data_IF_491296897765
#
_entry.id   IF_491296897765
#
_cell.length_a   1.000
_cell.length_b   1.000
_cell.length_c   1.000
_cell.angle_alpha   90.00
_cell.angle_beta   90.00
_cell.angle_gamma   90.00
#
_symmetry.space_group_name_H-M   'P 1'
#
loop_
_entity.id
_entity.type
_entity.pdbx_description
1 polymer ?
#
# COMPACT_ATOMS: atom_id res chain seq x y z
N UNK A 1 19.25 -15.07 9.28
CA UNK A 1 18.75 -14.20 8.66
C UNK A 1 19.81 -13.11 7.79
N UNK A 2 20.24 -13.17 7.20
CA UNK A 2 20.83 -11.85 6.38
C UNK A 2 20.08 -10.57 6.73
N UNK A 3 20.70 -9.14 7.30
CA UNK A 3 19.84 -8.22 7.36
C UNK A 3 20.02 -7.51 5.93
N UNK A 4 18.32 -6.63 5.35
CA UNK A 4 18.23 -6.20 4.40
C UNK A 4 19.49 -5.01 3.86
N UNK A 5 20.44 -4.77 4.38
CA UNK A 5 21.24 -4.38 4.26
C UNK A 5 22.59 -5.06 4.12
N UNK A 6 22.53 -6.17 4.34
CA UNK A 6 23.62 -7.13 3.69
C UNK A 6 23.21 -8.02 2.37
N UNK A 7 21.99 -8.11 2.55
CA UNK A 7 21.20 -8.68 0.77
C UNK A 7 21.85 -7.34 0.20
N UNK A 8 21.34 -6.24 0.45
CA UNK A 8 21.40 -5.18 -0.96
C UNK A 8 23.15 -4.87 -1.01
N UNK A 9 24.23 -4.90 -0.17
CA UNK A 9 25.35 -4.90 -0.46
C UNK A 9 26.02 -6.26 -1.40
N UNK A 10 25.15 -7.20 -1.46
CA UNK A 10 25.41 -8.23 -2.39
C UNK A 10 24.80 -8.49 -3.58
N UNK A 11 23.74 -7.66 -3.54
CA UNK A 11 23.41 -7.41 -4.59
C UNK A 11 23.47 -6.16 -5.66
N UNK A 12 24.40 -5.37 -5.45
CA UNK A 12 24.54 -3.49 -5.79
C UNK A 12 23.53 -2.82 -5.59
N UNK A 13 22.84 -3.14 -5.01
CA UNK A 13 21.45 -2.34 -4.25
C UNK A 13 22.07 -1.29 -3.54
N UNK A 14 21.51 0.48 -3.71
CA UNK A 14 21.97 1.45 -2.95
C UNK A 14 20.71 1.56 -2.16
N UNK A 15 20.61 0.93 -0.59
CA UNK A 15 19.71 1.96 -0.09
C UNK A 15 19.61 3.11 0.44
N UNK A 16 18.78 3.92 0.19
CA UNK A 16 18.11 5.23 0.65
C UNK A 16 17.04 5.10 1.76
N UNK A 17 17.32 5.24 3.30
CA UNK A 17 16.60 5.45 4.31
C UNK A 17 16.61 6.71 4.82
N UNK A 18 15.54 7.28 5.47
CA UNK A 18 14.71 8.66 5.61
C UNK A 18 14.84 9.66 4.93
N UNK A 19 14.59 9.22 3.44
CA UNK A 19 14.39 9.91 2.28
C UNK A 19 12.98 10.10 1.79
N UNK A 20 12.31 10.92 1.37
CA UNK A 20 11.13 11.14 0.71
C UNK A 20 11.18 11.62 -0.19
N UNK A 21 10.45 10.50 -1.74
CA UNK A 21 10.28 10.33 -3.01
C UNK A 21 9.45 11.74 -2.79
N UNK A 22 9.83 13.49 -3.42
CA UNK A 22 8.98 14.24 -3.66
C UNK A 22 8.09 14.35 -4.92
N UNK A 23 8.50 13.48 -6.36
CA UNK A 23 8.77 13.84 -7.78
C UNK A 23 9.22 12.60 -8.37
N UNK A 24 8.68 11.97 -9.04
CA UNK A 24 9.03 11.38 -10.93
C UNK A 24 9.16 12.66 -11.79
N UNK A 25 11.00 12.64 -12.01
CA UNK A 25 11.46 13.33 -13.59
C UNK A 25 11.16 12.84 -14.30
N UNK A 26 10.82 13.43 -15.39
CA UNK A 26 11.00 12.60 -17.29
C UNK A 26 11.35 13.68 -18.19
N UNK A 27 11.38 13.00 -19.12
CA UNK A 27 12.36 13.29 -20.44
C UNK A 27 11.64 14.70 -20.52
N UNK A 28 11.13 15.43 -20.28
CA UNK A 28 10.25 16.60 -21.08
C UNK A 28 10.35 18.20 -19.21
N UNK A 29 11.08 17.78 -18.39
CA UNK A 29 11.23 18.55 -16.84
C UNK A 29 12.53 19.19 -16.82
N UNK A 30 11.85 20.39 -17.17
CA UNK A 30 13.27 21.33 -16.91
C UNK A 30 13.83 21.32 -15.99
N UNK A 31 15.06 21.02 -15.49
CA UNK A 31 15.34 20.26 -14.26
C UNK A 31 15.59 21.48 -13.41
N UNK A 32 16.27 22.40 -13.80
CA UNK A 32 16.02 24.04 -13.26
C UNK A 32 15.13 24.93 -12.74
N UNK A 33 14.00 24.35 -13.75
CA UNK A 33 12.38 25.21 -13.06
C UNK A 33 11.61 24.10 -12.50
N UNK A 34 11.99 22.87 -12.48
CA UNK A 34 11.06 21.90 -11.24
C UNK A 34 11.55 22.24 -10.21
N UNK A 35 13.53 22.51 -9.96
CA UNK A 35 14.31 22.81 -8.41
C UNK A 35 13.45 24.25 -7.79
N UNK A 36 12.76 25.10 -8.40
CA UNK A 36 12.62 26.55 -7.92
C UNK A 36 11.32 26.42 -7.20
N UNK A 37 10.31 25.98 -7.28
CA UNK A 37 9.24 25.95 -6.49
C UNK A 37 9.17 24.35 -5.87
N UNK A 38 8.87 24.23 -4.52
CA UNK A 38 8.29 22.94 -3.93
C UNK A 38 7.10 22.70 -4.47
N UNK A 39 6.34 21.32 -4.71
CA UNK A 39 4.70 21.38 -4.81
C UNK A 39 4.53 21.76 -4.08
N UNK A 40 3.23 22.66 -4.40
CA UNK A 40 2.23 23.32 -3.34
C UNK A 40 1.52 22.24 -2.35
N UNK A 41 1.70 22.08 -1.17
CA UNK A 41 1.03 21.30 -0.42
C UNK A 41 -0.22 20.83 -0.52
N UNK A 42 -0.30 19.33 -0.73
CA UNK A 42 -1.34 18.25 -1.22
C UNK A 42 -2.26 18.57 0.63
N UNK A 43 -3.35 18.28 0.32
CA UNK A 43 -4.45 18.33 1.90
C UNK A 43 -4.46 17.52 2.17
N UNK A 44 -3.06 16.55 2.38
CA UNK A 44 -2.30 15.42 2.96
C UNK A 44 -0.92 15.57 3.38
N UNK A 45 -0.35 16.56 2.93
CA UNK A 45 1.28 16.82 3.33
C UNK A 45 1.47 16.84 4.35
N UNK A 46 1.97 16.02 4.86
CA UNK A 46 2.60 15.83 6.65
C UNK A 46 4.17 15.79 6.25
N UNK A 47 4.67 16.14 7.76
CA UNK A 47 5.89 16.01 8.02
C UNK A 47 6.37 13.89 7.90
N UNK A 48 7.41 13.60 7.31
CA UNK A 48 7.66 11.98 6.41
C UNK A 48 8.85 11.67 8.00
N UNK A 49 8.29 10.27 8.17
CA UNK A 49 9.48 9.73 9.40
C UNK A 49 10.39 8.32 8.69
N UNK A 50 10.79 8.03 9.66
CA UNK A 50 11.75 6.52 9.02
C UNK A 50 11.65 5.78 8.43
N UNK A 51 10.61 5.30 8.27
CA UNK A 51 9.69 4.22 7.55
C UNK A 51 9.87 4.44 5.63
N UNK A 52 10.38 5.52 5.03
CA UNK A 52 10.42 6.08 3.35
C UNK A 52 11.65 4.94 3.14
N UNK A 53 11.21 3.72 2.72
CA UNK A 53 12.62 3.19 2.06
C UNK A 53 12.31 3.11 0.71
N UNK A 54 13.46 3.48 0.31
CA UNK A 54 13.39 3.45 -1.31
C UNK A 54 14.67 2.62 -1.80
N UNK A 55 14.25 1.16 -2.71
CA UNK A 55 15.16 0.39 -2.91
C UNK A 55 15.37 0.23 -4.41
N UNK A 56 17.07 0.57 -4.75
CA UNK A 56 17.05 0.62 -5.99
C UNK A 56 17.69 -0.39 -6.36
N UNK A 57 17.85 -1.19 -7.18
CA UNK A 57 18.56 -2.02 -7.34
C UNK A 57 19.37 -1.88 -8.71
N UNK A 58 20.42 -1.46 -8.90
CA UNK A 58 20.93 -1.33 -9.90
C UNK A 58 21.36 -2.62 -10.85
N UNK A 59 21.90 -3.93 -10.34
CA UNK A 59 22.57 -4.47 -11.15
C UNK A 59 22.02 -5.84 -11.57
N UNK A 60 20.57 -6.19 -11.06
CA UNK A 60 19.49 -6.64 -11.67
C UNK A 60 18.69 -5.71 -12.77
N UNK A 61 18.53 -4.46 -12.50
CA UNK A 61 17.67 -3.62 -13.45
C UNK A 61 18.84 -3.79 -14.94
N UNK A 62 20.11 -3.49 -14.60
CA UNK A 62 21.60 -3.43 -15.54
C UNK A 62 21.45 -4.76 -16.66
N UNK A 63 21.20 -5.88 -15.39
CA UNK A 63 21.47 -6.96 -16.39
C UNK A 63 20.04 -7.61 -17.11
N UNK A 64 18.94 -6.43 -16.76
CA UNK A 64 17.62 -7.04 -17.52
C UNK A 64 17.89 -5.74 -18.96
N UNK A 65 18.38 -5.12 -18.38
CA UNK A 65 18.27 -3.87 -19.74
C UNK A 65 19.87 -4.19 -20.95
N UNK A 66 20.47 -4.95 -20.00
CA UNK A 66 21.33 -5.21 -21.00
C UNK A 66 21.47 -6.76 -21.77
N UNK A 67 20.01 -7.23 -21.51
CA UNK A 67 19.73 -8.20 -22.11
C UNK A 67 20.16 -9.80 -21.77
N UNK A 68 21.17 -9.70 -20.80
CA UNK A 68 21.70 -11.28 -20.29
C UNK A 68 20.91 -12.06 -19.63
N UNK A 69 19.83 -11.83 -19.73
CA UNK A 69 18.59 -13.17 -19.72
C UNK A 69 17.92 -13.35 -21.02
N UNK A 70 18.43 -14.66 -21.42
CA UNK A 70 18.15 -14.93 -22.46
C UNK A 70 16.28 -15.01 -22.65
N UNK A 71 15.37 -14.70 -23.74
CA UNK A 71 14.18 -14.71 -24.01
C UNK A 71 13.87 -16.81 -24.24
N UNK A 72 13.40 -17.31 -22.94
CA UNK A 72 12.71 -18.88 -23.75
C UNK A 72 11.39 -18.63 -24.05
N UNK A 73 11.31 -18.21 -25.07
CA UNK A 73 10.11 -18.43 -25.83
C UNK A 73 10.35 -17.54 -27.37
N UNK A 74 10.67 -17.94 -28.34
CA UNK A 74 9.86 -17.77 -29.93
C UNK A 74 8.30 -17.97 -30.05
N UNK A 75 7.62 -16.15 -29.35
CA UNK A 75 6.60 -15.91 -30.34
C UNK A 75 6.89 -15.92 -31.45
N UNK A 76 6.13 -17.04 -32.60
CA UNK A 76 5.41 -16.97 -33.74
C UNK A 76 4.65 -15.40 -33.73
N UNK A 77 4.37 -14.61 -34.87
CA UNK A 77 3.45 -13.67 -35.10
C UNK A 77 2.77 -14.51 -35.84
N UNK A 78 1.33 -14.71 -35.52
CA UNK A 78 0.25 -14.87 -36.03
C UNK A 78 -0.24 -13.99 -37.03
N UNK A 79 -0.23 -13.78 -37.80
CA UNK A 79 -1.41 -12.84 -38.72
C UNK A 79 -2.44 -13.45 -39.43
N UNK A 80 -4.12 -13.08 -39.18
CA UNK A 80 -4.82 -13.21 -39.64
C UNK A 80 -5.46 -12.47 -40.75
N UNK A 81 -5.73 -12.17 -41.94
CA UNK A 81 -6.51 -11.41 -42.55
C UNK A 81 -7.78 -11.14 -42.56
N UNK A 82 -8.27 -10.00 -42.61
CA UNK A 82 -9.62 -9.39 -42.51
C UNK A 82 -9.98 -8.26 -44.18
N UNK A 83 -10.68 -8.72 -45.21
CA UNK A 83 -10.67 -7.90 -46.49
C UNK A 83 -11.77 -7.08 -46.29
N UNK A 84 -11.37 -6.34 -47.07
CA UNK A 84 -12.50 -4.57 -46.90
C UNK A 84 -13.68 -4.52 -47.14
N UNK A 85 -14.29 -4.03 -46.71
CA UNK A 85 -15.17 -3.31 -47.47
C UNK A 85 -15.14 -1.52 -46.95
N UNK A 86 -15.46 -0.79 -48.03
CA UNK A 86 -15.27 0.67 -47.76
C UNK A 86 -16.23 1.49 -47.61
N UNK A 87 -16.56 2.32 -46.86
CA UNK A 87 -16.69 3.34 -46.82
C UNK A 87 -16.28 4.40 -47.23
N UNK A 88 -16.45 5.68 -47.77
CA UNK A 88 -15.27 6.84 -47.82
C UNK A 88 -16.05 7.92 -47.01
N UNK A 89 -15.22 7.86 -45.64
CA UNK A 89 -15.45 9.17 -45.05
C UNK A 89 -14.14 9.88 -44.61
N UNK A 90 -14.28 11.18 -44.71
CA UNK A 90 -13.61 12.20 -43.92
C UNK A 90 -12.30 11.65 -43.21
N UNK A 91 -11.62 11.36 -43.22
CA UNK A 91 -10.14 10.94 -42.36
C UNK A 91 -9.84 12.66 -41.30
N UNK A 92 -10.39 12.24 -40.25
CA UNK A 92 -9.51 12.89 -38.94
C UNK A 92 -8.13 13.08 -39.40
N UNK A 93 -7.46 14.67 -39.09
CA UNK A 93 -6.44 14.89 -39.22
C UNK A 93 -5.72 13.63 -38.18
N UNK A 94 -4.47 13.50 -38.53
CA UNK A 94 -3.95 12.57 -37.86
C UNK A 94 -3.13 13.34 -36.79
N UNK A 95 -3.12 13.27 -35.30
CA UNK A 95 -2.83 13.45 -34.62
C UNK A 95 -1.21 13.41 -34.67
N UNK A 96 -0.66 14.24 -34.62
CA UNK A 96 1.23 13.77 -34.53
C UNK A 96 1.54 12.66 -33.37
N UNK A 97 2.39 11.56 -33.78
CA UNK A 97 2.51 10.05 -32.77
C UNK A 97 3.20 11.11 -31.35
N UNK A 98 2.34 11.33 -30.16
CA UNK A 98 2.95 12.09 -29.08
C UNK A 98 3.61 11.44 -28.34
N UNK A 99 5.19 11.63 -28.50
CA UNK A 99 6.29 10.60 -28.31
C UNK A 99 5.89 10.21 -26.91
N UNK A 100 5.87 9.09 -25.82
CA UNK A 100 5.53 8.64 -24.72
C UNK A 100 6.62 9.31 -23.95
N UNK A 101 6.07 10.37 -22.86
CA UNK A 101 6.54 10.62 -21.77
C UNK A 101 7.40 10.07 -21.13
N UNK A 102 8.69 9.75 -20.89
CA UNK A 102 9.78 9.00 -20.19
C UNK A 102 9.95 9.38 -18.80
N UNK A 103 10.51 7.86 -18.04
CA UNK A 103 10.90 8.47 -16.79
C UNK A 103 12.20 8.54 -16.84
N UNK A 104 13.16 9.63 -16.34
CA UNK A 104 14.20 9.92 -16.19
C UNK A 104 15.13 10.14 -14.44
N UNK A 105 14.41 10.28 -14.05
CA UNK A 105 14.62 9.74 -12.48
C UNK A 105 13.81 9.78 -11.51
N UNK A 106 13.93 10.73 -10.18
CA UNK A 106 13.47 10.60 -9.23
C UNK A 106 14.09 11.99 -8.47
N UNK A 107 13.16 12.39 -7.76
CA UNK A 107 13.82 13.72 -6.72
C UNK A 107 13.47 13.35 -5.46
N UNK A 108 14.24 13.36 -4.77
CA UNK A 108 14.15 13.10 -2.98
C UNK A 108 14.84 14.24 -2.09
N UNK A 109 14.08 14.27 -1.08
CA UNK A 109 14.52 15.11 0.39
C UNK A 109 15.22 13.83 0.87
N UNK A 110 16.40 14.23 1.39
CA UNK A 110 16.98 13.11 2.46
C UNK A 110 16.69 13.65 3.70
N UNK A 111 17.73 13.25 4.83
CA UNK A 111 17.09 13.24 6.17
C UNK A 111 16.86 14.96 6.64
N UNK A 112 18.26 15.67 6.50
CA UNK A 112 17.96 16.98 6.62
C UNK A 112 17.11 17.91 5.69
N UNK A 113 16.46 17.65 5.03
CA UNK A 113 15.58 17.80 3.79
C UNK A 113 16.41 18.56 2.95
N UNK A 114 17.28 18.43 2.58
CA UNK A 114 17.91 18.76 1.00
C UNK A 114 17.41 17.50 -0.08
N UNK A 115 17.07 18.27 -1.16
CA UNK A 115 16.90 17.91 -2.17
C UNK A 115 17.98 17.22 -3.33
N UNK A 116 17.85 16.09 -3.57
CA UNK A 116 18.53 15.45 -4.91
C UNK A 116 18.29 14.89 -5.28
N UNK A 117 18.75 14.91 -6.82
CA UNK A 117 18.15 13.98 -8.21
C UNK A 117 18.78 12.90 -8.22
N UNK A 118 18.32 11.97 -8.77
CA UNK A 118 18.53 10.64 -8.53
C UNK A 118 18.27 10.33 -10.37
N UNK A 119 19.41 9.66 -11.17
CA UNK A 119 18.79 9.52 -12.82
C UNK A 119 18.59 8.41 -12.51
N UNK A 120 17.62 7.94 -13.06
CA UNK A 120 16.94 5.95 -13.51
C UNK A 120 16.05 6.35 -14.75
N UNK A 121 16.48 5.28 -15.46
CA UNK A 121 15.77 5.21 -17.21
C UNK A 121 14.85 3.77 -15.99
N UNK A 122 14.23 3.53 -15.01
CA UNK A 122 13.14 2.87 -15.11
C UNK A 122 12.77 3.37 -13.53
N UNK A 123 11.53 3.41 -12.71
CA UNK A 123 11.38 3.52 -11.85
C UNK A 123 10.08 2.66 -11.05
N UNK A 124 10.34 1.97 -10.43
CA UNK A 124 9.30 0.61 -9.54
C UNK A 124 8.89 1.07 -8.04
N UNK A 125 7.69 2.37 -8.47
CA UNK A 125 7.42 3.00 -7.02
C UNK A 125 5.90 1.55 -6.28
N UNK A 126 6.60 1.31 -4.96
CA UNK A 126 5.96 -0.04 -3.91
C UNK A 126 5.37 0.73 -2.97
N UNK A 127 5.27 2.04 -2.94
CA UNK A 127 4.33 2.96 -2.09
C UNK A 127 2.67 3.39 -2.69
N UNK A 128 1.66 3.49 -2.09
CA UNK A 128 0.55 3.47 -2.24
C UNK A 128 -0.11 4.50 -3.79
N UNK A 129 -0.52 3.70 -4.59
CA UNK A 129 -0.64 3.66 -5.74
C UNK A 129 -1.35 5.34 -5.91
N UNK A 130 -2.23 5.87 -5.11
CA UNK A 130 -2.81 7.60 -5.16
C UNK A 130 -1.78 7.52 -4.98
N UNK A 131 -1.17 8.43 -4.05
CA UNK A 131 -0.25 8.87 -3.39
C UNK A 131 1.40 9.09 -4.52
N UNK A 132 1.58 8.11 -5.22
CA UNK A 132 2.20 7.97 -6.36
C UNK A 132 1.74 9.08 -7.76
N UNK A 133 0.62 8.16 -7.83
CA UNK A 133 -0.03 9.21 -8.83
C UNK A 133 -0.54 10.68 -8.79
N UNK A 134 -1.08 10.98 -7.27
CA UNK A 134 -1.55 12.40 -7.24
C UNK A 134 -0.63 13.16 -6.44
N UNK A 135 0.65 12.91 -6.16
CA UNK A 135 1.40 13.40 -5.02
C UNK A 135 2.98 13.57 -6.23
N UNK A 136 3.44 12.48 -6.69
CA UNK A 136 4.46 12.73 -7.39
C UNK A 136 4.53 12.86 -8.93
N UNK A 137 3.44 12.82 -9.60
CA UNK A 137 3.11 12.95 -10.73
C UNK A 137 2.35 14.29 -11.51
N UNK A 138 2.86 14.63 -12.13
CA UNK A 138 2.48 16.15 -13.05
C UNK A 138 0.64 15.47 -13.15
N UNK A 139 -0.31 16.32 -13.10
CA UNK A 139 -1.59 15.73 -13.07
C UNK A 139 -1.88 15.68 -14.95
N UNK A 140 -1.07 15.99 -15.82
CA UNK A 140 -1.27 15.77 -17.16
C UNK A 140 -1.01 14.16 -17.13
N UNK A 141 0.10 13.65 -16.76
CA UNK A 141 1.23 12.56 -16.46
C UNK A 141 0.14 11.17 -15.23
N UNK A 142 -0.41 11.69 -14.80
CA UNK A 142 -1.76 10.55 -13.86
C UNK A 142 -1.96 9.68 -14.94
N UNK A 143 -1.75 8.32 -14.54
CA UNK A 143 -2.66 7.49 -15.22
C UNK A 143 -4.44 7.11 -14.14
N UNK A 144 -4.05 7.07 -12.89
CA UNK A 144 -5.16 7.43 -12.05
C UNK A 144 -4.95 8.55 -10.95
N UNK A 145 -5.84 9.78 -12.03
CA UNK A 145 -5.49 11.06 -11.27
C UNK A 145 -7.16 10.92 -10.13
N UNK A 146 -6.87 12.06 -9.55
CA UNK A 146 -8.16 12.39 -8.32
C UNK A 146 -9.27 11.73 -8.92
N UNK A 147 -9.45 12.20 -9.93
CA UNK A 147 -11.35 11.81 -10.21
C UNK A 147 -11.69 9.99 -10.22
N UNK A 148 -10.15 9.38 -10.68
CA UNK A 148 -10.62 7.72 -10.63
C UNK A 148 -10.77 7.87 -9.21
N UNK A 149 -10.13 8.18 -8.07
CA UNK A 149 -9.54 7.99 -6.59
C UNK A 149 -11.36 7.93 -6.36
N UNK A 150 -11.66 9.59 -5.95
CA UNK A 150 -13.06 10.06 -5.83
C UNK A 150 -14.65 9.00 -6.07
N UNK A 151 -14.15 8.08 -6.95
CA UNK A 151 -15.22 6.96 -7.29
C UNK A 151 -14.62 5.57 -6.72
N UNK A 152 -13.94 5.57 -6.02
CA UNK A 152 -13.18 4.46 -5.35
C UNK A 152 -13.67 4.19 -4.03
N UNK A 153 -13.79 3.45 -3.22
CA UNK A 153 -13.35 3.08 -2.20
C UNK A 153 -12.80 2.22 -1.47
N UNK A 154 -12.07 3.23 -0.29
CA UNK A 154 -11.06 2.56 0.66
C UNK A 154 -11.70 1.06 1.15
N UNK A 155 -10.95 0.47 1.33
CA UNK A 155 -10.91 -0.79 2.31
C UNK A 155 -10.76 -0.63 3.75
N UNK A 156 -11.06 -1.27 4.66
CA UNK A 156 -11.00 -0.93 6.12
C UNK A 156 -9.98 -0.20 6.54
N UNK A 157 -9.62 0.01 8.04
CA UNK A 157 -8.16 0.31 8.77
C UNK A 157 -8.63 -0.30 9.91
N UNK A 158 -7.50 -0.41 10.74
CA UNK A 158 -7.61 -0.87 12.43
C UNK A 158 -6.79 0.17 12.88
N UNK A 159 -7.60 -0.20 14.21
CA UNK A 159 -6.49 0.56 15.19
C UNK A 159 -5.66 -0.98 15.43
N UNK A 160 -4.61 -0.60 15.42
CA UNK A 160 -3.51 -1.78 16.37
C UNK A 160 -3.01 -1.47 17.76
N UNK A 161 -2.84 -2.68 17.86
CA UNK A 161 -2.72 -2.48 19.68
C UNK A 161 -1.52 -3.56 19.95
N UNK A 162 -0.37 -3.12 20.53
CA UNK A 162 1.08 -4.12 20.54
C UNK A 162 0.93 -3.73 22.04
N UNK A 163 1.00 -5.13 22.64
CA UNK A 163 1.27 -5.21 23.77
C UNK A 163 2.23 -6.38 24.27
N UNK A 164 3.05 -5.85 25.19
CA UNK A 164 3.69 -7.12 26.49
C UNK A 164 3.15 -6.93 27.74
N UNK A 165 2.76 -8.07 27.90
CA UNK A 165 2.36 -8.68 29.19
C UNK A 165 3.07 -9.54 30.61
N UNK A 166 3.19 -8.84 31.02
CA UNK A 166 4.31 -9.89 31.97
C UNK A 166 3.24 -11.30 32.46
N UNK A 167 4.03 -12.28 32.80
CA UNK A 167 3.68 -13.52 32.93
C UNK A 167 2.62 -14.30 31.67
N UNK A 168 2.29 -16.07 32.09
CA UNK A 168 1.92 -16.53 30.65
C UNK A 168 0.48 -15.94 30.42
N UNK A 169 -0.33 -16.35 29.67
CA UNK A 169 -1.76 -16.50 29.01
C UNK A 169 -1.93 -17.51 27.67
N UNK A 170 -2.17 -18.66 28.89
CA UNK A 170 -2.39 -19.95 27.90
C UNK A 170 -4.08 -20.22 27.43
N UNK A 171 -4.72 -18.84 27.67
CA UNK A 171 -5.98 -18.84 27.19
C UNK A 171 -6.55 -18.84 26.02
N UNK A 172 -5.09 -17.94 25.27
CA UNK A 172 -5.24 -17.64 23.98
C UNK A 172 -4.38 -18.36 22.89
N UNK A 173 -4.73 -19.08 22.03
CA UNK A 173 -3.71 -19.35 21.15
C UNK A 173 -3.01 -18.48 20.43
N UNK A 174 -1.71 -19.10 19.73
CA UNK A 174 -1.25 -18.11 18.59
C UNK A 174 -1.64 -17.00 17.54
N UNK A 175 -2.84 -17.56 17.05
CA UNK A 175 -3.72 -16.62 16.60
C UNK A 175 -5.56 -17.08 17.07
N UNK A 176 -6.32 -16.21 17.76
CA UNK A 176 -7.39 -15.88 18.50
C UNK A 176 -8.05 -14.87 17.82
N UNK A 177 -9.83 -15.59 17.57
CA UNK A 177 -10.45 -14.34 16.68
C UNK A 177 -11.65 -14.22 17.96
N UNK A 178 -12.06 -13.13 17.77
CA UNK A 178 -13.17 -12.89 18.74
C UNK A 178 -14.30 -12.29 17.56
N UNK A 179 -15.57 -13.21 17.42
CA UNK A 179 -16.15 -12.63 16.49
C UNK A 179 -17.44 -11.81 17.94
N UNK A 180 -17.86 -10.80 17.15
CA UNK A 180 -19.70 -10.01 17.85
C UNK A 180 -20.38 -10.91 16.84
N UNK A 181 -21.81 -11.11 17.58
CA UNK A 181 -22.83 -12.18 17.23
C UNK A 181 -23.30 -10.53 15.97
N UNK A 182 -23.03 -9.28 16.00
CA UNK A 182 -23.76 -8.72 14.77
C UNK A 182 -22.92 -8.44 13.97
N UNK A 183 -22.32 -9.37 13.16
CA UNK A 183 -21.05 -9.23 12.59
C UNK A 183 -21.52 -8.11 10.84
N UNK A 184 -23.17 -8.60 10.43
CA UNK A 184 -23.38 -7.33 9.71
C UNK A 184 -23.48 -6.24 9.62
N UNK A 185 -24.30 -6.03 10.99
CA UNK A 185 -24.38 -4.38 10.61
C UNK A 185 -23.19 -3.76 11.38
N UNK A 186 -21.79 -4.13 11.53
CA UNK A 186 -20.39 -4.02 12.22
C UNK A 186 -19.77 -3.84 10.93
N UNK A 187 -19.90 -4.77 9.34
CA UNK A 187 -19.62 -3.70 8.33
C UNK A 187 -20.13 -2.76 7.58
N UNK A 188 -21.95 -2.49 8.34
CA UNK A 188 -22.18 -1.32 7.94
C UNK A 188 -21.88 -0.38 8.37
N UNK A 189 -21.16 -0.49 10.06
CA UNK A 189 -21.01 0.74 10.84
C UNK A 189 -19.28 1.00 10.05
N UNK A 190 -18.69 0.02 9.75
CA UNK A 190 -17.21 0.49 8.95
C UNK A 190 -17.06 0.85 7.79
N UNK A 191 -18.15 0.43 6.53
CA UNK A 191 -18.39 0.79 5.26
C UNK A 191 -19.80 1.89 5.38
N UNK A 192 -20.66 2.03 5.97
CA UNK A 192 -21.91 2.78 6.04
C UNK A 192 -23.18 2.15 5.91
N UNK A 193 -24.14 2.97 5.65
CA UNK A 193 -25.17 2.40 5.84
C UNK A 193 -25.58 2.32 4.18
N UNK A 194 -25.69 0.69 3.92
CA UNK A 194 -25.83 0.14 2.46
C UNK A 194 -24.30 -1.05 1.91
N UNK A 195 -23.42 -0.48 2.88
CA UNK A 195 -22.20 -1.87 3.20
C UNK A 195 -21.48 -1.12 1.74
N UNK A 196 -20.92 -2.50 0.80
CA UNK A 196 -20.35 -2.41 -0.16
C UNK A 196 -21.47 -2.08 -1.82
N UNK A 197 -22.44 -2.06 -1.34
CA UNK A 197 -23.41 -1.71 -2.04
C UNK A 197 -23.55 0.21 -2.13
N UNK A 198 -23.34 0.54 -0.57
CA UNK A 198 -23.27 2.17 -0.95
C UNK A 198 -21.85 2.43 -1.30
N UNK A 199 -20.77 1.76 -1.63
CA UNK A 199 -19.66 2.18 -2.13
C UNK A 199 -19.57 1.70 -3.82
N UNK A 200 -20.42 0.77 -3.94
CA UNK A 200 -21.06 0.51 -5.73
C UNK A 200 -21.68 2.02 -6.18
N UNK A 201 -22.36 2.70 -5.46
CA UNK A 201 -23.77 2.99 -5.69
C UNK A 201 -22.34 4.68 -6.26
N UNK A 202 -21.60 4.96 -4.93
CA UNK A 202 -20.52 6.46 -5.06
C UNK A 202 -20.09 5.58 -6.42
N UNK A 203 -19.20 4.91 -6.52
CA UNK A 203 -18.31 4.39 -7.58
C UNK A 203 -19.09 4.68 -9.16
N UNK A 204 -20.75 5.39 -9.02
CA UNK A 204 -21.37 5.60 -10.41
C UNK A 204 -21.78 6.86 -10.10
N UNK A 205 -21.25 7.66 -9.08
CA UNK A 205 -21.80 8.94 -8.81
C UNK A 205 -23.39 9.43 -8.20
N UNK A 206 -23.81 8.56 -7.79
CA UNK A 206 -25.01 8.54 -7.07
C UNK A 206 -24.92 8.29 -5.71
N UNK A 207 -24.85 9.04 -4.56
CA UNK A 207 -24.50 8.20 -3.26
C UNK A 207 -24.58 9.56 -2.36
N UNK A 208 -25.37 8.88 -1.01
CA UNK A 208 -25.70 9.97 -0.07
C UNK A 208 -24.02 9.86 0.49
N UNK A 209 -23.96 10.93 1.85
CA UNK A 209 -23.15 11.23 2.55
C UNK A 209 -22.99 9.83 3.60
N UNK A 210 -22.17 8.85 3.50
CA UNK A 210 -22.03 7.73 4.47
C UNK A 210 -21.17 8.29 5.85
N UNK A 211 -22.26 7.82 6.71
CA UNK A 211 -21.63 8.31 8.15
C UNK A 211 -20.71 6.62 8.51
N UNK A 212 -19.87 6.91 9.13
CA UNK A 212 -19.63 5.62 9.67
C UNK A 212 -18.88 5.30 11.34
N UNK A 213 -18.84 4.71 11.68
CA UNK A 213 -18.35 4.44 12.82
C UNK A 213 -17.63 3.22 13.55
N UNK A 214 -16.77 3.51 14.05
CA UNK A 214 -16.35 1.97 14.76
C UNK A 214 -17.52 1.02 15.95
N UNK A 215 -17.53 -0.11 15.29
CA UNK A 215 -18.17 -1.24 16.11
C UNK A 215 -17.57 -1.47 17.93
N UNK A 216 -19.07 -1.17 18.57
CA UNK A 216 -18.71 -1.88 19.90
C UNK A 216 -19.92 -2.46 20.20
N UNK A 217 -19.31 -3.74 20.91
CA UNK A 217 -18.32 -4.25 21.00
C UNK A 217 -17.90 -4.67 19.37
N UNK A 218 -16.67 -4.77 19.46
CA UNK A 218 -16.39 -5.08 17.97
C UNK A 218 -15.67 -6.19 17.60
N UNK A 219 -15.62 -7.08 16.35
CA UNK A 219 -14.88 -7.96 16.26
C UNK A 219 -13.24 -7.57 16.56
N UNK A 220 -12.57 -8.76 17.01
CA UNK A 220 -10.99 -8.19 17.45
C UNK A 220 -10.46 -9.66 17.03
N UNK A 221 -9.05 -9.33 16.71
CA UNK A 221 -8.21 -10.69 15.98
C UNK A 221 -6.45 -10.60 17.51
N UNK A 222 -6.41 -11.39 17.54
CA UNK A 222 -5.09 -11.46 18.66
C UNK A 222 -4.15 -12.68 18.25
N UNK A 223 -3.36 -11.86 17.68
CA UNK A 223 -1.86 -12.65 17.54
C UNK A 223 -0.97 -12.80 18.86
N UNK A 224 -0.84 -13.99 19.43
CA UNK A 224 0.42 -14.03 20.64
C UNK A 224 1.44 -14.98 20.37
N UNK A 225 2.52 -14.49 19.33
CA UNK A 225 3.63 -15.02 18.63
C UNK A 225 4.26 -15.68 19.17
N UNK A 226 4.55 -15.39 20.52
CA UNK A 226 5.19 -15.87 21.92
C UNK A 226 4.61 -17.25 22.47
N UNK A 227 3.22 -17.51 21.80
CA UNK A 227 3.01 -19.05 21.98
C UNK A 227 4.31 -19.97 21.40
N UNK A 228 4.08 -19.81 20.23
CA UNK A 228 5.44 -20.50 19.27
C UNK A 228 6.61 -20.22 18.71
N UNK A 229 7.20 -18.87 19.16
CA UNK A 229 8.18 -18.23 19.29
C UNK A 229 8.51 -18.34 20.50
N UNK A 230 9.58 -18.38 21.50
CA UNK A 230 9.90 -17.71 22.44
C UNK A 230 10.94 -16.50 22.59
N UNK A 231 11.26 -16.16 21.10
CA UNK A 231 12.54 -15.35 21.13
C UNK A 231 11.74 -13.46 20.94
N UNK A 232 10.63 -13.94 21.01
CA UNK A 232 9.82 -12.35 20.19
C UNK A 232 9.12 -12.30 21.62
N UNK A 233 9.44 -12.49 23.17
CA UNK A 233 9.27 -11.51 24.20
C UNK A 233 10.13 -11.83 25.34
N UNK A 234 10.71 -11.35 25.99
CA UNK A 234 11.35 -12.18 27.51
C UNK A 234 10.92 -12.91 27.99
N UNK A 235 11.85 -13.88 28.68
CA UNK A 235 11.57 -15.04 29.46
C UNK A 235 10.98 -14.61 30.44
N UNK A 236 9.24 -15.46 30.60
CA UNK A 236 8.43 -15.21 31.88
C UNK A 236 7.63 -13.79 31.28
N UNK A 237 7.42 -13.49 29.99
CA UNK A 237 6.37 -12.75 29.30
C UNK A 237 5.43 -13.52 28.13
N UNK A 238 4.45 -12.75 27.66
CA UNK A 238 4.22 -12.60 26.44
C UNK A 238 3.95 -11.18 25.60
N UNK A 239 3.67 -11.49 24.35
CA UNK A 239 3.60 -10.57 23.30
C UNK A 239 2.37 -10.55 22.49
N UNK A 240 1.22 -9.60 22.34
CA UNK A 240 0.02 -9.46 22.08
C UNK A 240 0.23 -8.45 20.77
N UNK A 241 -0.34 -8.84 19.41
CA UNK A 241 -0.46 -8.19 18.21
C UNK A 241 -2.31 -8.38 18.50
N UNK A 242 -2.55 -6.79 18.33
CA UNK A 242 -4.54 -6.42 18.53
C UNK A 242 -4.48 -6.21 17.28
N UNK A 243 -5.67 -6.25 16.66
CA UNK A 243 -6.51 -5.37 15.45
C UNK A 243 -7.79 -5.70 15.62
N UNK A 244 -8.33 -4.07 15.71
CA UNK A 244 -9.57 -3.90 15.38
C UNK A 244 -9.63 -3.01 14.05
N UNK A 245 -10.95 -4.10 14.02
CA UNK A 245 -11.23 -3.24 12.37
C UNK A 245 -12.23 -2.20 12.56
N UNK A 246 -11.81 -0.86 11.65
CA UNK A 246 -12.50 0.46 11.75
C UNK A 246 -12.61 1.41 10.09
N UNK A 247 -13.32 2.08 10.25
CA UNK A 247 -13.40 2.55 9.35
C UNK A 247 -11.95 3.31 8.64
N UNK A 248 -12.25 3.65 7.28
CA UNK A 248 -10.60 3.99 6.70
C UNK A 248 -10.98 5.55 6.63
N UNK A 249 -11.00 6.29 7.62
CA UNK A 249 -10.88 7.66 8.02
C UNK A 249 -9.57 8.56 9.23
N UNK A 250 -8.81 8.88 8.72
CA UNK A 250 -7.30 9.68 9.48
C UNK A 250 -7.96 10.31 10.45
N UNK A 251 -9.14 11.74 10.10
CA UNK A 251 -10.09 11.83 11.65
C UNK A 251 -10.19 10.70 12.57
N UNK A 252 -9.81 9.96 12.90
CA UNK A 252 -9.90 9.20 14.00
C UNK A 252 -8.86 8.92 14.74
N UNK A 253 -7.46 9.21 14.20
CA UNK A 253 -6.81 9.64 14.59
C UNK A 253 -5.28 8.84 14.85
N UNK A 254 -4.24 9.82 15.24
CA UNK A 254 -2.74 8.92 15.34
C UNK A 254 -2.64 7.52 17.05
N UNK A 255 -1.91 6.71 16.95
CA UNK A 255 -1.59 5.73 18.05
C UNK A 255 -0.70 6.70 18.69
N UNK A 256 -0.22 6.00 19.80
CA UNK A 256 1.27 6.21 20.76
C UNK A 256 1.28 5.78 21.61
N UNK A 257 2.73 5.95 22.56
CA UNK A 257 3.24 4.81 23.32
C UNK A 257 2.49 5.32 24.48
N UNK A 258 2.44 3.88 25.66
CA UNK A 258 1.63 4.17 26.85
C UNK A 258 0.42 4.83 26.89
N UNK A 259 -0.78 5.27 25.82
CA UNK A 259 -1.70 5.56 25.99
C UNK A 259 -1.32 7.36 25.50
N UNK A 260 -0.79 7.70 25.20
CA UNK A 260 -0.20 9.30 24.43
C UNK A 260 -0.76 9.29 23.01
N UNK A 261 -1.71 8.41 22.52
CA UNK A 261 -1.96 8.80 21.13
C UNK A 261 -3.55 9.44 20.96
N UNK A 262 -3.94 9.54 19.98
CA UNK A 262 -5.46 9.98 20.26
C UNK A 262 -6.40 9.65 20.81
N UNK A 263 -7.21 10.53 21.24
CA UNK A 263 -8.20 10.20 22.29
C UNK A 263 -9.15 9.40 21.97
N UNK A 264 -9.77 9.08 21.09
CA UNK A 264 -10.66 8.14 20.31
C UNK A 264 -9.65 6.74 19.91
N UNK A 265 -8.49 6.50 19.45
CA UNK A 265 -7.64 5.13 19.27
C UNK A 265 -7.45 4.69 20.43
N UNK A 266 -7.12 5.53 21.85
CA UNK A 266 -6.86 5.13 22.91
C UNK A 266 -8.34 4.20 23.28
N UNK A 267 -9.34 4.75 23.36
CA UNK A 267 -10.58 4.51 23.78
C UNK A 267 -10.57 3.01 23.52
N UNK A 268 -10.65 2.83 21.83
CA UNK A 268 -10.84 1.53 21.10
C UNK A 268 -9.78 0.65 21.86
N UNK A 269 -8.65 1.02 22.21
CA UNK A 269 -7.78 0.25 22.55
C UNK A 269 -8.25 -0.11 24.07
N UNK A 270 -8.27 0.65 24.75
CA UNK A 270 -9.10 0.25 25.97
C UNK A 270 -10.21 -0.68 26.25
N UNK A 271 -11.08 -0.10 25.23
CA UNK A 271 -12.14 -1.16 25.22
C UNK A 271 -12.17 -2.72 24.25
N UNK A 272 -11.21 -2.71 23.80
CA UNK A 272 -10.43 -4.11 22.97
C UNK A 272 -9.77 -4.61 23.75
N UNK A 273 -8.84 -4.40 24.85
CA UNK A 273 -8.34 -4.76 26.27
C UNK A 273 -9.60 -5.51 27.56
N UNK A 274 -10.68 -4.48 27.23
CA UNK A 274 -11.32 -4.84 28.68
C UNK A 274 -12.23 -6.33 27.86
N UNK A 275 -12.69 -6.31 26.36
CA UNK A 275 -13.55 -7.38 25.60
C UNK A 275 -12.79 -8.69 25.65
N UNK A 276 -11.30 -8.11 25.35
CA UNK A 276 -10.40 -9.54 25.12
C UNK A 276 -10.14 -9.99 26.59
N UNK A 277 -10.13 -9.23 27.46
CA UNK A 277 -10.24 -9.76 29.39
C UNK A 277 -11.05 -10.73 29.53
N UNK A 278 -12.55 -9.99 28.87
CA UNK A 278 -13.40 -10.99 29.55
C UNK A 278 -14.10 -11.53 28.72
N UNK A 279 -13.60 -12.05 27.22
CA UNK A 279 -14.19 -12.89 26.38
C UNK A 279 -13.21 -13.84 26.82
N UNK A 280 -11.91 -13.60 26.84
CA UNK A 280 -11.37 -14.77 26.83
C UNK A 280 -10.86 -15.40 28.27
N UNK A 281 -11.27 -15.15 29.70
CA UNK A 281 -11.62 -15.03 30.84
C UNK A 281 -10.07 -14.31 31.76
N UNK A 282 -9.75 -13.76 31.06
CA UNK A 282 -8.34 -13.31 31.75
C UNK A 282 -8.59 -11.46 32.53
N UNK A 283 -9.00 -11.86 33.96
CA UNK A 283 -9.60 -10.50 34.66
C UNK A 283 -8.26 -9.74 34.29
N UNK A 284 -7.51 -10.07 35.26
CA UNK A 284 -6.08 -9.16 35.29
C UNK A 284 -5.28 -8.85 34.00
N UNK A 285 -6.04 -8.97 32.87
CA UNK A 285 -5.03 -8.33 31.78
C UNK A 285 -4.73 -6.85 31.85
N UNK A 286 -5.19 -6.04 31.91
CA UNK A 286 -5.10 -4.92 31.73
C UNK A 286 -3.90 -4.48 32.69
N UNK A 287 -3.78 -5.47 33.92
CA UNK A 287 -3.05 -5.39 35.02
C UNK A 287 -1.65 -5.68 34.66
N UNK A 288 -1.64 -6.71 34.18
CA UNK A 288 -0.27 -7.04 33.60
C UNK A 288 0.15 -6.59 31.93
N UNK A 289 0.17 -5.40 31.53
CA UNK A 289 0.37 -4.91 30.39
C UNK A 289 2.01 -4.27 30.87
N UNK A 290 2.91 -4.08 30.48
CA UNK A 290 4.13 -4.04 30.69
C UNK A 290 4.83 -2.98 29.26
N UNK A 291 4.31 -2.97 28.47
CA UNK A 291 4.24 -2.30 27.02
C UNK A 291 3.08 -1.85 26.51
N UNK A 292 2.37 -0.89 25.84
CA UNK A 292 1.68 -0.71 24.99
C UNK A 292 2.30 0.63 24.05
N UNK A 293 1.87 0.16 22.51
CA UNK A 293 1.77 1.00 21.98
C UNK A 293 1.11 0.44 20.70
N UNK A 294 -0.23 1.96 20.58
CA UNK A 294 -1.16 1.71 19.46
C UNK A 294 -0.85 2.35 18.05
N UNK A 295 -1.63 2.01 16.58
CA UNK A 295 -1.45 2.53 15.94
C UNK A 295 -2.91 2.69 15.22
N UNK A 296 -2.89 3.89 14.39
CA UNK A 296 -4.44 4.07 13.97
C UNK A 296 -4.34 4.80 12.42
N UNK A 297 -5.69 5.05 11.89
CA UNK A 297 -5.37 5.36 10.90
C UNK A 297 -4.88 6.57 10.34
N UNK A 298 -4.48 7.53 11.02
CA UNK A 298 -3.71 8.80 10.48
C UNK A 298 -1.99 8.43 10.60
N UNK A 299 -1.73 7.26 11.36
CA UNK A 299 -0.33 6.84 11.14
C UNK A 299 -0.32 6.21 10.06
N UNK A 300 -1.10 5.29 9.44
CA UNK A 300 -0.91 4.66 8.22
C UNK A 300 -1.20 5.81 7.14
N UNK A 301 -1.59 6.89 7.51
CA UNK A 301 -1.95 7.89 6.07
C UNK A 301 -0.35 8.35 6.13
N UNK A 302 -0.04 9.20 7.09
CA UNK A 302 1.48 9.60 7.39
C UNK A 302 2.84 9.04 6.78
N UNK A 303 2.70 7.80 7.94
CA UNK A 303 4.11 7.18 7.70
C UNK A 303 3.72 6.05 6.66
N UNK A 304 3.13 5.72 5.99
CA UNK A 304 2.74 4.93 4.67
C UNK A 304 1.95 5.08 3.76
N UNK A 305 2.15 6.70 3.77
CA UNK A 305 0.88 7.35 2.78
C UNK A 305 0.13 6.98 2.02
N UNK A 306 -0.66 6.11 3.04
CA UNK A 306 -1.70 5.25 2.42
C UNK A 306 -2.84 5.73 2.01
N UNK A 307 -3.56 5.42 1.41
CA UNK A 307 -5.09 6.01 0.61
C UNK A 307 -6.06 6.14 1.81
N UNK A 308 -6.40 7.55 2.65
CA UNK A 308 -7.28 7.44 3.76
C UNK A 308 -7.12 6.24 4.59
N UNK A 309 -5.65 7.11 4.93
CA UNK A 309 -5.22 5.42 5.97
C UNK A 309 -5.90 4.36 5.91
N UNK A 310 -6.12 3.81 4.92
CA UNK A 310 -6.52 2.30 5.14
C UNK A 310 -5.13 1.31 5.07
N UNK A 311 -5.39 0.26 6.16
CA UNK A 311 -5.17 -1.00 6.30
C UNK A 311 -4.82 -2.00 5.00
N UNK A 312 -5.55 -2.30 4.38
CA UNK A 312 -5.86 -3.19 3.38
C UNK A 312 -6.16 -3.04 2.12
N UNK A 313 -5.87 -1.72 1.83
CA UNK A 313 -5.74 -1.01 0.25
C UNK A 313 -7.61 -1.00 -0.12
N UNK A 314 -7.46 -0.73 -1.37
CA UNK A 314 -9.04 -0.62 -1.93
C UNK A 314 -9.68 -1.69 -1.40
N UNK A 315 -10.97 -1.34 -1.17
CA UNK A 315 -12.15 -2.30 -0.90
C UNK A 315 -12.17 -3.22 -2.23
N UNK A 316 -12.24 -4.58 -1.56
CA UNK A 316 -12.88 -6.05 -2.54
C UNK A 316 -14.05 -5.90 -2.96
N UNK A 317 -14.66 -4.72 -3.35
CA UNK A 317 -15.95 -5.06 -4.32
C UNK A 317 -15.17 -5.21 -5.48
N UNK A 318 -16.78 -6.17 -6.40
CA UNK A 318 -16.50 -6.67 -7.91
C UNK A 318 -16.00 -5.27 -8.58
N UNK A 319 -16.44 -4.37 -8.70
CA UNK A 319 -15.56 -2.85 -9.45
C UNK A 319 -14.24 -2.21 -9.24
N UNK A 320 -13.68 -3.42 -8.09
CA UNK A 320 -12.04 -3.21 -7.62
C UNK A 320 -11.49 -4.19 -7.45
N UNK A 321 -11.97 -5.14 -7.72
CA UNK A 321 -11.32 -6.59 -7.68
C UNK A 321 -11.00 -6.96 -9.07
N UNK A 322 -10.02 -8.28 -9.24
CA UNK A 322 -9.34 -8.80 -10.24
C UNK A 322 -8.91 -7.67 -11.49
N UNK A 323 -9.81 -8.34 -12.60
CA UNK A 323 -9.73 -7.39 -13.63
C UNK A 323 -9.68 -6.02 -13.34
N UNK A 324 -10.41 -5.97 -12.47
CA UNK A 324 -11.14 -3.78 -12.57
C UNK A 324 -10.14 -3.24 -11.49
N UNK A 325 -8.87 -3.97 -10.86
CA UNK A 325 -7.92 -3.29 -10.04
C UNK A 325 -6.84 -2.95 -11.03
N UNK A 326 -6.16 -1.78 -10.66
CA UNK A 326 -5.02 -1.21 -10.90
C UNK A 326 -3.95 -1.84 -11.34
N UNK A 327 -3.61 -1.76 -12.67
CA UNK A 327 -2.63 -2.35 -13.17
C UNK A 327 -1.36 -1.64 -12.45
N UNK A 328 -0.13 -2.28 -13.02
CA UNK A 328 1.09 -2.09 -12.19
C UNK A 328 2.02 -1.87 -13.07
N UNK A 329 1.45 -0.82 -14.59
CA UNK A 329 1.91 0.28 -15.14
C UNK A 329 1.88 1.14 -15.18
N UNK A 330 2.58 2.40 -15.68
CA UNK A 330 1.69 3.61 -16.22
C UNK A 330 1.38 3.90 -17.26
N UNK A 331 0.24 4.06 -17.79
CA UNK A 331 0.06 3.87 -18.88
C UNK A 331 0.44 5.65 -19.59
N UNK A 332 1.13 6.18 -18.92
CA UNK A 332 0.85 8.19 -19.70
C UNK A 332 2.74 7.88 -19.73
N UNK A 333 3.54 7.29 -18.67
CA UNK A 333 5.17 7.70 -18.50
C UNK A 333 5.93 6.08 -18.70
N UNK A 334 6.39 6.19 -19.87
CA UNK A 334 7.18 4.82 -19.58
C UNK A 334 8.27 4.35 -19.42
N UNK A 335 8.21 3.67 -18.71
CA UNK A 335 9.70 2.96 -17.70
C UNK A 335 9.24 3.20 -16.05
N UNK A 336 7.74 4.09 -15.80
CA UNK A 336 7.25 3.25 -14.30
C UNK A 336 5.90 2.92 -14.49
N UNK A 337 6.78 1.74 -13.30
CA UNK A 337 5.81 0.51 -12.55
C UNK A 337 5.46 0.73 -11.22
N UNK A 338 4.47 -0.06 -10.80
CA UNK A 338 4.10 -0.20 -9.58
C UNK A 338 3.99 -1.70 -9.04
N UNK A 339 3.97 -1.53 -7.66
CA UNK A 339 4.35 -2.97 -7.22
C UNK A 339 3.40 -2.99 -5.52
N UNK A 340 3.01 -3.75 -5.02
CA UNK A 340 2.55 -4.06 -3.95
C UNK A 340 0.85 -4.01 -3.77
N UNK A 341 0.63 -3.78 -2.52
CA UNK A 341 -0.91 -3.81 -2.43
C UNK A 341 -2.19 -3.29 -2.75
N UNK A 342 -1.37 -1.81 -3.29
CA UNK A 342 -2.82 -0.99 -3.88
C UNK A 342 -2.57 -1.48 -5.93
N UNK A 343 -2.13 -2.43 -6.48
CA UNK A 343 -1.90 -2.47 -7.74
C UNK A 343 -2.29 -4.39 -7.74
N UNK A 344 -2.29 -4.92 -8.88
CA UNK A 344 -2.74 -5.70 -9.13
C UNK A 344 -1.05 -6.83 -8.43
N UNK A 345 -1.44 -7.83 -7.83
CA UNK A 345 -2.79 -8.65 -7.86
C UNK A 345 -3.65 -8.37 -6.20
N UNK A 346 -2.99 -7.62 -5.57
CA UNK A 346 -3.80 -7.32 -4.93
C UNK A 346 -2.78 -7.08 -2.98
N UNK A 347 -3.78 -6.93 -2.08
CA UNK A 347 -2.83 -6.31 -0.84
C UNK A 347 -2.84 -7.81 -0.14
N UNK A 348 -1.79 -8.23 0.88
CA UNK A 348 -1.35 -9.12 1.31
C UNK A 348 0.04 -10.23 1.03
N UNK A 349 0.71 -10.40 1.67
CA UNK A 349 2.22 -10.43 1.85
C UNK A 349 2.60 -10.97 0.21
N UNK A 350 2.03 -12.35 0.20
CA UNK A 350 2.10 -13.41 -0.81
C UNK A 350 1.80 -12.41 -1.98
N UNK A 351 0.64 -12.10 -2.24
CA UNK A 351 0.30 -10.67 -3.66
C UNK A 351 1.27 -9.95 -3.59
N UNK A 352 1.42 -9.40 -2.50
CA UNK A 352 2.65 -7.57 -2.47
C UNK A 352 3.98 -8.43 -3.84
N UNK A 353 4.57 -9.27 -2.67
CA UNK A 353 5.78 -10.38 -3.62
C UNK A 353 5.17 -10.70 -5.32
N UNK A 354 4.72 -11.38 -5.70
CA UNK A 354 3.68 -11.79 -7.10
C UNK A 354 3.26 -10.15 -7.32
N UNK A 355 3.24 -9.10 -7.19
CA UNK A 355 3.38 -7.56 -7.66
C UNK A 355 4.76 -7.49 -7.99
N UNK A 356 5.44 -7.37 -7.38
CA UNK A 356 7.00 -7.32 -7.41
C UNK A 356 7.18 -8.50 -8.57
N UNK A 357 7.17 -9.60 -8.51
CA UNK A 357 7.16 -10.68 -10.36
C UNK A 357 7.08 -9.67 -11.01
N UNK A 358 5.35 -10.31 -11.17
CA UNK A 358 4.74 -9.67 -12.16
C UNK A 358 5.65 -8.10 -12.78
N UNK A 359 6.21 -7.17 -11.92
CA UNK A 359 7.50 -6.02 -12.97
C UNK A 359 8.38 -6.68 -13.64
N UNK A 360 8.91 -7.69 -12.26
CA UNK A 360 10.44 -8.28 -13.01
C UNK A 360 10.09 -8.92 -14.38
N UNK A 361 8.76 -9.94 -14.77
CA UNK A 361 8.32 -10.59 -15.78
C UNK A 361 8.77 -9.15 -17.07
N UNK A 362 7.42 -8.16 -16.87
CA UNK A 362 7.14 -7.31 -17.80
C UNK A 362 8.52 -6.74 -18.23
N UNK A 363 9.73 -6.35 -17.37
CA UNK A 363 10.61 -5.64 -17.56
C UNK A 363 11.92 -6.96 -18.97
N UNK A 364 11.61 -8.19 -18.08
CA UNK A 364 12.27 -9.54 -18.91
C UNK A 364 11.43 -9.49 -20.33
N UNK A 365 10.28 -9.01 -20.58
CA UNK A 365 9.27 -9.35 -21.55
C UNK A 365 8.56 -10.58 -21.53
N UNK A 366 8.98 -11.32 -20.50
CA UNK A 366 8.09 -12.56 -19.75
C UNK A 366 6.50 -12.68 -19.89
N UNK A 367 5.93 -13.47 -20.45
CA UNK A 367 4.68 -13.90 -20.37
C UNK A 367 3.82 -14.96 -19.85
N UNK A 368 5.11 -15.88 -19.00
CA UNK A 368 4.09 -16.75 -18.86
C UNK A 368 3.41 -16.63 -17.97
N UNK A 369 2.69 -17.64 -17.32
CA UNK A 369 1.96 -17.76 -16.18
C UNK A 369 2.59 -18.52 -14.70
N UNK A 370 3.34 -19.18 -15.30
CA UNK A 370 4.00 -20.04 -14.02
C UNK A 370 5.20 -19.09 -13.42
N UNK A 371 5.28 -19.29 -12.13
CA UNK A 371 6.02 -18.68 -10.89
C UNK A 371 7.79 -18.80 -11.42
N UNK A 372 8.43 -17.26 -11.25
CA UNK A 372 9.79 -17.45 -11.35
C UNK A 372 10.04 -18.24 -10.80
N UNK A 373 12.02 -18.73 -11.83
CA UNK A 373 12.30 -19.70 -11.15
C UNK A 373 13.30 -18.89 -9.93
N UNK A 374 13.38 -19.57 -8.67
CA UNK A 374 14.41 -19.70 -7.63
C UNK A 374 15.13 -19.98 -7.34
N UNK A 375 16.99 -18.94 -7.12
CA UNK A 375 16.64 -17.64 -6.65
C UNK A 375 16.58 -17.00 -8.17
N UNK A 376 15.84 -15.36 -8.01
CA UNK A 376 15.78 -14.58 -9.31
C UNK A 376 17.09 -14.56 -9.61
#
# INVERSE_FOLDING_TARGET
MESIEQLSVSAGVTIVTGATVSRIVTSGDDLDAALSEPPAPGPYDYPTNEFDTNVIDRDELRRVLEGEAEPTGAATKATAPRDTDALTGETPAETPPVTPVRVSGIQYLDATGAAHTLDADVVVAATDLKHVETTMLLPELQTYPESYWAKKTAGPSAVLIYLGVSGEIPELAHHTLFFTKTWKSDFEKIFGKGGVAAGLLKSVGMGRPVTTSVPSPASIYVCRPSATDASVAPEGSENLFVLVPIPADPGIGSGGEDGAGSPQVEAIADEAIAQIAEWAGIPDLAERITVRRTVGPADFANDLNTWNGTALGPAHTLGQSAFFRAGNVSKKVAGLYYAGGSTIPGIGLPMCLISAELVIKRLRGDISTTALPEPL
#
